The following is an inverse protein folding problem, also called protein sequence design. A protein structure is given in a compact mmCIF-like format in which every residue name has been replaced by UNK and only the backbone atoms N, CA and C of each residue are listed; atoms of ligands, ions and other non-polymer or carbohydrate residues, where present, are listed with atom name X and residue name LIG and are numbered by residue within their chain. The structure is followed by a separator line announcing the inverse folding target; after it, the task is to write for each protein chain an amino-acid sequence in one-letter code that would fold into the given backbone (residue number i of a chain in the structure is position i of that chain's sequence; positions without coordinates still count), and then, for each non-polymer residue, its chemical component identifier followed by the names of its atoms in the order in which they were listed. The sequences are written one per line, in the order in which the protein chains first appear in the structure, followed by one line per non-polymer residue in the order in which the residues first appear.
data_IF_436688789297
#
_entry.id   IF_436688789297
#
_cell.length_a   1.000
_cell.length_b   1.000
_cell.length_c   1.000
_cell.angle_alpha   90.00
_cell.angle_beta   90.00
_cell.angle_gamma   90.00
#
_symmetry.space_group_name_H-M   'P 1'
#
loop_
_entity.id
_entity.type
_entity.pdbx_description
1 polymer ?
#
# COMPACT_ATOMS: atom_id res chain seq x y z
N UNK A 1 -24.71 -17.53 -2.61
CA UNK A 1 -25.27 -16.17 -3.57
C UNK A 1 -24.51 -15.70 -3.96
N UNK A 2 -24.65 -14.86 -5.75
CA UNK A 2 -24.14 -14.65 -6.55
C UNK A 2 -24.31 -13.39 -6.36
N UNK A 3 -23.46 -12.32 -5.76
CA UNK A 3 -23.58 -10.61 -5.81
C UNK A 3 -23.42 -10.21 -7.22
N UNK A 4 -24.40 -10.19 -8.23
CA UNK A 4 -24.49 -8.70 -9.22
C UNK A 4 -23.64 -7.96 -8.60
N UNK A 5 -22.36 -8.17 -9.04
CA UNK A 5 -21.06 -6.92 -9.30
C UNK A 5 -22.09 -5.49 -8.82
N UNK A 6 -21.60 -4.71 -8.02
CA UNK A 6 -22.45 -3.22 -8.03
C UNK A 6 -21.04 -2.75 -9.35
N UNK A 7 -21.77 -2.46 -10.53
CA UNK A 7 -21.63 -1.32 -11.44
C UNK A 7 -21.04 -0.02 -10.56
N UNK A 8 -20.84 0.30 -9.50
CA UNK A 8 -20.74 1.78 -8.73
C UNK A 8 -19.48 2.06 -9.33
N UNK A 9 -18.37 1.40 -10.03
CA UNK A 9 -17.54 2.16 -10.68
C UNK A 9 -17.22 2.05 -12.54
N UNK A 10 -18.41 2.01 -12.67
CA UNK A 10 -18.55 1.48 -13.85
C UNK A 10 -18.18 2.99 -14.89
N UNK A 11 -17.50 2.90 -15.75
CA UNK A 11 -16.41 4.60 -16.60
C UNK A 11 -15.98 5.34 -15.82
N UNK A 12 -15.40 4.47 -14.90
CA UNK A 12 -13.96 5.53 -13.90
C UNK A 12 -13.05 4.91 -14.39
N UNK A 13 -11.78 5.59 -14.54
CA UNK A 13 -10.22 5.42 -14.43
C UNK A 13 -9.60 5.00 -13.35
N UNK A 14 -8.83 3.85 -12.90
CA UNK A 14 -8.29 3.44 -12.12
C UNK A 14 -6.49 3.10 -12.10
N UNK A 15 -5.68 3.85 -11.35
CA UNK A 15 -4.13 3.42 -11.58
C UNK A 15 -3.85 3.06 -10.37
N UNK A 16 -3.34 1.74 -10.66
CA UNK A 16 -2.66 1.09 -9.13
C UNK A 16 -0.87 1.04 -9.42
N UNK A 17 -0.73 1.79 -8.28
CA UNK A 17 0.76 1.96 -8.75
C UNK A 17 1.25 0.57 -7.51
N UNK A 18 2.06 -0.59 -8.25
CA UNK A 18 2.31 -1.55 -7.02
C UNK A 18 1.78 -2.60 -7.18
N UNK A 19 1.02 -2.62 -8.56
CA UNK A 19 -0.34 -3.51 -8.91
C UNK A 19 0.07 -5.39 -9.30
N UNK A 20 1.57 -5.36 -9.35
CA UNK A 20 2.38 -6.68 -9.46
C UNK A 20 1.82 -7.89 -8.49
N UNK A 21 0.66 -8.10 -7.87
CA UNK A 21 0.31 -8.95 -6.97
C UNK A 21 -0.11 -8.53 -5.29
N UNK A 22 0.17 -8.96 -4.63
CA UNK A 22 -0.16 -8.87 -3.11
C UNK A 22 -0.62 -8.06 -2.96
N UNK A 23 -0.86 -6.59 -2.13
CA UNK A 23 -1.73 -5.77 -1.86
C UNK A 23 -2.49 -5.24 -3.07
N UNK A 24 -1.91 -4.93 -3.83
CA UNK A 24 -1.93 -3.88 -4.97
C UNK A 24 -2.59 -4.40 -6.45
N UNK A 25 -2.42 -5.63 -6.35
CA UNK A 25 -3.11 -6.84 -7.41
C UNK A 25 -4.45 -7.57 -6.62
N UNK A 26 -4.81 -6.93 -5.39
CA UNK A 26 -6.55 -7.61 -4.57
C UNK A 26 -6.81 -5.58 -4.89
N UNK A 27 -6.40 -5.01 -4.79
CA UNK A 27 -6.95 -3.33 -5.05
C UNK A 27 -7.22 -3.63 -6.42
N UNK A 28 -6.36 -3.91 -6.81
CA UNK A 28 -7.03 -3.61 -8.43
C UNK A 28 -8.24 -4.49 -9.27
N UNK A 29 -8.40 -5.81 -8.28
CA UNK A 29 -9.29 -6.95 -8.61
C UNK A 29 -10.31 -6.48 -7.64
N UNK A 30 -10.77 -5.47 -6.83
CA UNK A 30 -11.74 -5.23 -6.14
C UNK A 30 -12.38 -4.11 -6.99
N UNK A 31 -11.38 -2.83 -7.44
CA UNK A 31 -11.95 -1.99 -8.46
C UNK A 31 -12.47 -2.29 -9.93
N UNK A 32 -11.71 -3.34 -10.44
CA UNK A 32 -12.26 -3.48 -11.70
C UNK A 32 -13.39 -4.86 -11.17
N UNK A 33 -13.57 -5.44 -10.06
CA UNK A 33 -14.82 -6.01 -10.04
C UNK A 33 -16.26 -5.10 -9.67
N UNK A 34 -16.03 -4.21 -9.47
CA UNK A 34 -16.91 -2.74 -9.32
C UNK A 34 -17.15 -2.28 -10.24
N UNK A 35 -16.55 -2.59 -11.95
CA UNK A 35 -16.78 -2.07 -12.60
C UNK A 35 -15.21 -0.80 -13.81
N UNK A 36 -14.55 -0.23 -12.79
CA UNK A 36 -13.62 0.29 -13.31
C UNK A 36 -13.00 -0.13 -14.20
N UNK A 37 -12.39 0.57 -15.15
CA UNK A 37 -10.93 0.12 -15.63
C UNK A 37 -9.85 0.58 -15.28
N UNK A 38 -8.98 -0.58 -14.78
CA UNK A 38 -7.82 -0.49 -14.30
C UNK A 38 -6.56 -0.94 -14.80
N UNK A 39 -5.40 0.53 -14.38
CA UNK A 39 -4.09 -0.21 -14.88
C UNK A 39 -3.37 -0.52 -14.13
N UNK A 40 -2.69 -1.29 -13.79
CA UNK A 40 -1.71 -1.76 -12.88
C UNK A 40 -0.45 -1.35 -13.47
N UNK A 41 0.36 -0.59 -12.27
CA UNK A 41 2.01 -0.35 -12.88
C UNK A 41 2.96 -1.39 -11.80
N UNK A 42 4.02 -1.98 -12.69
CA UNK A 42 5.33 -2.40 -11.56
C UNK A 42 6.03 -2.73 -12.43
N UNK A 43 7.37 -3.02 -11.67
CA UNK A 43 8.65 -3.02 -12.69
C UNK A 43 9.02 -3.93 -13.33
N UNK A 44 8.29 -5.10 -13.67
CA UNK A 44 8.45 -6.65 -14.10
C UNK A 44 6.79 -6.95 -14.31
N UNK A 45 7.63 -7.12 -16.04
CA UNK A 45 6.52 -7.15 -16.83
C UNK A 45 5.61 -8.74 -17.19
N UNK A 46 6.24 -9.26 -16.55
CA UNK A 46 5.79 -11.08 -16.70
C UNK A 46 4.58 -11.18 -15.45
N UNK A 47 4.92 -10.42 -14.26
CA UNK A 47 4.04 -10.29 -13.32
C UNK A 47 3.38 -9.34 -13.44
N UNK A 48 3.16 -8.54 -14.14
CA UNK A 48 1.99 -7.43 -14.36
C UNK A 48 0.71 -8.29 -15.11
N UNK A 49 1.51 -9.02 -16.30
CA UNK A 49 0.56 -9.88 -16.85
C UNK A 49 -0.05 -11.21 -16.07
N UNK A 50 0.55 -11.72 -15.62
CA UNK A 50 0.34 -12.78 -14.36
C UNK A 50 -1.12 -12.56 -13.71
N UNK A 51 -0.73 -10.74 -13.00
CA UNK A 51 -1.55 -10.29 -12.14
C UNK A 51 -3.03 -9.90 -13.35
N UNK A 52 -2.69 -9.38 -14.25
CA UNK A 52 -4.02 -9.20 -15.28
C UNK A 52 -4.80 -10.27 -15.57
N UNK A 53 -4.23 -11.61 -15.81
CA UNK A 53 -4.31 -12.70 -16.72
C UNK A 53 -5.26 -13.08 -15.05
N UNK A 54 -4.64 -13.38 -13.78
CA UNK A 54 -5.46 -13.77 -12.71
C UNK A 54 -6.80 -12.76 -12.55
N UNK A 55 -6.93 -11.82 -12.88
CA UNK A 55 -8.32 -10.33 -11.99
C UNK A 55 -9.28 -10.95 -13.50
N UNK A 56 -8.52 -11.41 -14.59
CA UNK A 56 -9.15 -11.38 -15.44
C UNK A 56 -10.10 -12.65 -15.60
N UNK A 57 -9.38 -13.82 -15.01
CA UNK A 57 -9.80 -15.39 -15.07
C UNK A 57 -10.84 -15.23 -13.72
N UNK A 58 -10.76 -14.41 -13.05
CA UNK A 58 -11.55 -14.34 -11.68
C UNK A 58 -12.81 -13.54 -12.33
N UNK A 59 -12.86 -12.59 -12.60
CA UNK A 59 -14.25 -12.00 -12.92
C UNK A 59 -14.43 -11.69 -14.40
N UNK A 60 -14.22 -12.25 -15.18
CA UNK A 60 -14.36 -13.16 -16.36
C UNK A 60 -14.40 -11.82 -17.85
N UNK A 61 -14.36 -12.40 -19.01
CA UNK A 61 -13.65 -11.40 -19.69
C UNK A 61 -13.79 -9.71 -20.23
N UNK A 62 -14.99 -9.68 -19.08
CA UNK A 62 -15.29 -8.18 -19.49
C UNK A 62 -14.57 -7.35 -18.41
N UNK A 63 -13.73 -7.80 -17.35
CA UNK A 63 -13.25 -7.21 -16.45
C UNK A 63 -11.89 -6.15 -17.44
N UNK A 64 -11.74 -5.25 -17.33
CA UNK A 64 -11.43 -4.24 -18.11
C UNK A 64 -9.74 -3.70 -17.18
N UNK A 65 -8.65 -4.36 -17.43
CA UNK A 65 -7.25 -4.43 -16.84
C UNK A 65 -6.29 -4.72 -17.52
N UNK A 66 -5.81 -3.32 -17.48
CA UNK A 66 -4.47 -2.97 -18.89
C UNK A 66 -3.25 -2.89 -17.33
N UNK A 67 -1.90 -2.73 -18.15
CA UNK A 67 -0.67 -3.04 -17.42
C UNK A 67 0.31 -2.21 -17.88
N UNK A 68 1.22 -1.43 -17.45
CA UNK A 68 2.40 -0.63 -18.14
C UNK A 68 3.84 -1.14 -16.90
N UNK A 69 4.67 -1.14 -17.70
CA UNK A 69 5.75 -1.45 -17.17
C UNK A 69 6.66 -0.13 -16.15
N UNK A 70 6.59 0.37 -15.06
CA UNK A 70 7.09 1.05 -14.84
C UNK A 70 7.56 1.65 -13.26
N UNK A 71 8.53 2.09 -12.46
CA UNK A 71 8.85 2.30 -11.14
C UNK A 71 8.48 3.55 -10.81
N UNK A 72 7.45 2.93 -9.80
CA UNK A 72 6.94 4.35 -9.03
C UNK A 72 7.71 5.35 -8.67
N UNK A 73 9.38 4.98 -8.16
CA UNK A 73 10.26 5.61 -7.37
C UNK A 73 10.73 6.59 -8.40
N UNK A 74 10.53 6.53 -9.78
CA UNK A 74 10.62 7.55 -10.90
C UNK A 74 9.39 8.70 -11.23
N UNK A 75 9.78 9.72 -11.42
CA UNK A 75 8.86 10.35 -12.09
C UNK A 75 8.01 10.77 -13.12
N UNK A 76 9.07 9.81 -14.40
CA UNK A 76 8.42 10.05 -15.47
C UNK A 76 8.01 8.93 -16.10
N UNK A 77 8.37 7.84 -14.98
CA UNK A 77 7.52 5.96 -15.16
C UNK A 77 6.10 6.75 -14.69
N UNK A 78 6.22 7.25 -13.28
CA UNK A 78 4.60 7.48 -12.52
C UNK A 78 3.75 8.38 -13.82
N UNK A 79 4.50 9.65 -14.28
CA UNK A 79 3.54 10.70 -15.12
C UNK A 79 3.20 9.79 -16.52
N UNK A 80 3.81 8.88 -17.19
CA UNK A 80 3.35 8.17 -18.34
C UNK A 80 2.04 7.08 -18.05
N UNK A 81 2.40 6.51 -16.45
CA UNK A 81 1.37 5.49 -15.99
C UNK A 81 0.06 6.35 -15.93
N UNK A 82 0.28 7.53 -15.03
CA UNK A 82 -1.61 8.34 -15.11
C UNK A 82 -1.88 8.81 -16.22
N UNK A 83 -0.77 9.29 -17.70
CA UNK A 83 -1.54 9.18 -18.74
C UNK A 83 -1.93 8.51 -19.46
N UNK A 84 -1.40 6.93 -19.66
CA UNK A 84 -1.92 5.97 -20.17
C UNK A 84 -3.01 5.12 -19.04
N UNK A 85 -3.46 5.40 -17.91
CA UNK A 85 -4.74 4.99 -17.56
C UNK A 85 -5.67 5.64 -17.43
N UNK A 86 -5.40 7.06 -17.90
CA UNK A 86 -6.25 8.24 -18.08
C UNK A 86 -7.00 8.19 -19.11
N UNK A 87 -6.19 7.65 -20.64
CA UNK A 87 -6.38 7.85 -21.94
C UNK A 87 -7.95 7.56 -22.12
N UNK A 88 -8.21 6.96 -21.83
CA UNK A 88 -9.74 6.21 -22.35
C UNK A 88 -11.11 6.56 -21.99
N UNK A 89 -10.40 7.60 -20.94
CA UNK A 89 -11.69 8.65 -20.52
C UNK A 89 -10.97 10.28 -20.14
N UNK A 90 -9.96 10.53 -21.22
CA UNK A 90 -9.14 11.93 -20.44
C UNK A 90 -8.94 12.78 -19.41
N UNK A 91 -8.49 11.36 -18.63
CA UNK A 91 -8.24 11.70 -17.02
C UNK A 91 -8.32 10.48 -16.26
N UNK A 92 -8.29 10.80 -14.96
CA UNK A 92 -7.84 9.53 -14.02
C UNK A 92 -9.43 9.48 -13.15
N UNK A 93 -9.74 9.20 -12.10
CA UNK A 93 -11.03 9.21 -11.24
C UNK A 93 -10.41 9.09 -9.71
N UNK A 94 -9.51 7.60 -9.97
CA UNK A 94 -8.78 6.83 -9.01
C UNK A 94 -7.17 6.76 -9.11
N UNK A 95 -6.75 6.83 -7.73
CA UNK A 95 -5.01 6.38 -7.65
C UNK A 95 -4.37 5.63 -6.35
N UNK A 96 -4.49 4.43 -6.49
CA UNK A 96 -4.10 3.73 -5.37
C UNK A 96 -2.51 3.46 -5.34
N UNK A 97 -2.08 4.48 -4.51
CA UNK A 97 -0.52 3.95 -4.02
C UNK A 97 0.16 3.24 -3.33
N UNK A 98 0.39 1.76 -3.66
CA UNK A 98 1.11 0.84 -2.99
C UNK A 98 2.10 0.49 -2.59
N UNK A 99 3.11 1.32 -3.59
CA UNK A 99 4.90 0.59 -3.01
C UNK A 99 5.12 1.67 -1.82
N UNK A 100 6.17 0.35 -0.81
CA UNK A 100 6.29 0.66 0.32
C UNK A 100 7.22 -0.66 0.39
N UNK A 101 7.62 -0.41 2.13
CA UNK A 101 8.16 -1.85 2.86
C UNK A 101 9.05 -1.30 3.54
N UNK A 102 10.07 -2.12 4.69
CA UNK A 102 11.06 -1.75 4.89
C UNK A 102 12.12 -2.99 5.53
N UNK A 103 12.69 -2.82 5.89
CA UNK A 103 13.91 -3.80 6.67
C UNK A 103 14.41 -4.16 8.14
N UNK A 104 13.68 -5.15 8.28
CA UNK A 104 14.24 -5.65 9.99
C UNK A 104 15.60 -5.58 10.72
N UNK A 105 15.63 -4.01 11.20
CA UNK A 105 17.13 -4.36 11.26
C UNK A 105 17.21 -3.29 12.56
N UNK A 106 18.18 -3.52 13.83
CA UNK A 106 18.37 -3.07 14.74
C UNK A 106 18.68 -1.37 14.66
N UNK A 107 18.18 -0.02 15.27
CA UNK A 107 18.06 1.49 14.81
C UNK A 107 19.93 1.63 15.06
N UNK A 108 20.67 0.73 15.62
CA UNK A 108 21.92 1.10 15.55
C UNK A 108 23.13 0.54 14.29
N UNK A 109 22.29 -0.62 13.86
CA UNK A 109 22.90 -0.91 13.21
C UNK A 109 22.33 -0.24 11.22
N UNK A 110 21.54 0.43 11.51
CA UNK A 110 21.01 0.89 10.15
C UNK A 110 21.87 2.21 10.08
N UNK A 111 22.47 2.63 8.40
CA UNK A 111 23.34 3.37 8.44
C UNK A 111 22.04 4.81 7.55
N UNK A 112 22.91 5.61 7.50
CA UNK A 112 22.32 7.00 6.46
C UNK A 112 21.77 6.69 5.21
N UNK A 113 22.13 5.47 4.56
CA UNK A 113 21.66 5.03 2.96
C UNK A 113 20.72 4.30 3.39
N UNK A 114 20.46 3.30 4.35
CA UNK A 114 18.78 2.31 4.56
C UNK A 114 18.23 2.82 4.89
N UNK A 115 18.54 4.44 5.84
CA UNK A 115 17.45 4.97 6.16
C UNK A 115 16.92 5.89 5.03
N UNK A 116 17.54 6.54 4.24
CA UNK A 116 17.06 7.68 3.06
C UNK A 116 16.26 6.68 2.12
N UNK A 117 17.14 5.22 1.62
CA UNK A 117 16.32 4.68 0.60
C UNK A 117 14.80 4.19 1.01
N UNK A 118 14.46 3.69 2.61
CA UNK A 118 13.28 3.65 3.10
C UNK A 118 12.22 4.86 3.36
N UNK A 119 12.60 5.86 3.73
CA UNK A 119 12.04 6.65 3.79
C UNK A 119 11.49 7.34 2.06
N UNK A 120 12.74 7.76 1.19
CA UNK A 120 12.04 7.47 -0.22
C UNK A 120 10.67 6.53 -0.76
N UNK A 121 11.50 5.36 -0.63
CA UNK A 121 10.31 4.14 -0.66
C UNK A 121 9.11 4.30 -0.34
N UNK A 122 8.90 4.72 1.28
CA UNK A 122 7.54 5.14 1.57
C UNK A 122 6.84 6.62 1.31
N UNK A 123 7.81 7.44 0.88
CA UNK A 123 6.98 9.11 0.81
C UNK A 123 6.92 9.08 -0.16
N UNK A 124 8.37 9.04 -1.03
CA UNK A 124 8.88 9.53 -2.73
C UNK A 124 7.90 8.83 -3.45
N UNK A 125 7.51 7.58 -3.83
CA UNK A 125 6.67 7.02 -4.59
C UNK A 125 5.49 7.26 -4.55
N UNK A 126 4.68 7.92 -2.84
CA UNK A 126 3.46 7.97 -2.93
C UNK A 126 3.49 9.37 -3.17
N UNK A 127 4.44 9.95 -3.10
CA UNK A 127 4.20 11.56 -3.15
C UNK A 127 4.58 11.73 -4.51
N UNK A 128 4.71 11.08 -5.57
CA UNK A 128 5.10 11.04 -6.77
C UNK A 128 3.67 10.69 -7.98
N UNK A 129 2.91 9.50 -7.01
CA UNK A 129 1.78 9.35 -7.47
C UNK A 129 0.79 10.14 -7.50
N UNK A 130 0.61 10.64 -5.54
CA UNK A 130 0.06 12.04 -5.99
C UNK A 130 -0.33 13.09 -6.80
N UNK A 131 0.98 13.59 -7.16
CA UNK A 131 1.72 14.71 -7.72
C UNK A 131 0.74 14.69 -9.16
N UNK A 132 1.20 13.42 -10.02
CA UNK A 132 1.10 13.48 -11.23
C UNK A 132 -0.53 12.75 -11.50
N UNK A 133 -0.89 11.82 -10.65
CA UNK A 133 -2.78 11.92 -10.43
C UNK A 133 -3.32 13.18 -10.38
N UNK A 134 -3.27 14.19 -9.58
CA UNK A 134 -3.90 15.55 -9.20
C UNK A 134 -4.34 16.01 -10.64
N UNK A 135 -3.51 16.34 -11.66
CA UNK A 135 -3.69 17.14 -12.59
C UNK A 135 -4.74 16.47 -13.79
N UNK A 136 -4.93 15.31 -13.72
CA UNK A 136 -5.63 14.19 -14.58
C UNK A 136 -6.79 14.19 -13.73
N UNK A 137 -6.79 14.04 -12.16
CA UNK A 137 -8.04 14.40 -11.79
C UNK A 137 -8.74 15.18 -11.74
N UNK A 138 -8.29 16.23 -12.11
CA UNK A 138 -9.06 17.87 -12.50
C UNK A 138 -9.37 18.12 -13.30
N UNK A 139 -8.77 17.05 -14.34
CA UNK A 139 -9.77 17.25 -16.00
C UNK A 139 -11.08 16.32 -15.92
N UNK A 140 -11.73 15.76 -14.80
CA UNK A 140 -12.40 14.76 -14.47
C UNK A 140 -13.53 15.51 -13.40
N UNK A 141 -13.11 16.59 -13.08
CA UNK A 141 -13.72 17.34 -12.24
C UNK A 141 -13.75 16.80 -10.51
N UNK A 142 -12.77 16.08 -10.38
CA UNK A 142 -12.06 15.63 -8.95
C UNK A 142 -11.66 14.03 -9.14
N UNK A 143 -11.53 13.45 -7.53
CA UNK A 143 -11.14 12.16 -7.62
C UNK A 143 -10.62 11.61 -6.57
N UNK A 144 -10.55 10.38 -6.72
CA UNK A 144 -9.76 9.68 -5.04
C UNK A 144 -8.51 9.20 -5.44
N UNK A 145 -7.94 9.12 -4.44
CA UNK A 145 -6.16 9.06 -4.08
C UNK A 145 -6.08 7.70 -2.71
N UNK A 146 -5.62 6.83 -2.53
CA UNK A 146 -5.60 5.90 -1.33
C UNK A 146 -3.89 5.05 -1.62
N UNK A 147 -3.35 5.93 -0.16
CA UNK A 147 -2.09 5.38 -0.28
C UNK A 147 -2.21 4.01 0.47
N UNK A 148 -1.38 3.46 0.40
CA UNK A 148 -1.10 2.10 1.37
C UNK A 148 -0.01 2.60 2.47
N UNK A 149 -0.61 2.85 3.67
CA UNK A 149 0.11 3.55 4.73
C UNK A 149 0.68 1.89 5.77
N UNK A 150 0.41 1.50 6.56
CA UNK A 150 0.92 0.50 8.39
C UNK A 150 0.43 0.96 9.37
N UNK A 151 -0.28 0.18 10.09
CA UNK A 151 -0.19 0.22 11.65
C UNK A 151 1.16 1.28 12.18
N UNK A 152 2.28 0.49 11.73
CA UNK A 152 3.48 0.69 11.48
C UNK A 152 3.57 2.73 11.69
N UNK A 153 2.80 3.04 10.94
CA UNK A 153 2.63 4.83 10.99
C UNK A 153 2.75 5.40 12.62
N UNK A 154 1.58 4.62 13.35
CA UNK A 154 0.91 5.11 14.93
C UNK A 154 1.52 3.80 15.96
N UNK A 155 2.21 2.81 15.75
CA UNK A 155 2.63 2.12 16.57
C UNK A 155 4.03 1.89 16.17
N UNK A 156 4.91 1.89 17.54
CA UNK A 156 6.33 1.24 17.45
C UNK A 156 6.63 0.00 17.44
N UNK A 157 7.30 -0.22 16.19
CA UNK A 157 7.41 -1.34 15.69
C UNK A 157 9.32 -1.66 16.04
N UNK A 158 10.01 -2.26 16.76
CA UNK A 158 11.19 -2.45 17.13
C UNK A 158 11.94 -3.14 15.72
N UNK A 159 13.29 -2.45 15.60
CA UNK A 159 14.01 -2.92 14.50
C UNK A 159 13.40 -2.45 13.07
N UNK A 160 12.09 -1.21 12.95
CA UNK A 160 12.02 -0.97 12.06
C UNK A 160 11.84 0.49 12.09
N UNK A 161 12.76 1.25 12.27
CA UNK A 161 12.89 2.41 12.53
C UNK A 161 12.37 3.23 11.33
N UNK A 162 13.40 2.82 10.16
CA UNK A 162 13.17 3.90 8.79
C UNK A 162 11.68 3.84 8.08
N UNK A 163 10.77 2.12 8.49
CA UNK A 163 9.36 1.98 8.12
C UNK A 163 8.24 2.77 8.45
N UNK A 164 9.02 2.64 9.87
CA UNK A 164 7.78 3.70 10.98
C UNK A 164 7.95 5.02 10.87
N UNK A 165 9.12 5.36 11.00
CA UNK A 165 9.17 7.11 10.38
C UNK A 165 8.77 7.46 8.56
N UNK A 166 8.79 6.45 7.49
CA UNK A 166 8.88 6.61 6.49
C UNK A 166 6.92 6.60 6.48
N UNK A 167 6.22 5.67 6.95
CA UNK A 167 4.84 5.58 7.14
C UNK A 167 3.81 6.20 7.87
N UNK A 168 4.81 6.93 9.07
CA UNK A 168 4.31 8.29 9.88
C UNK A 168 4.37 9.57 8.67
N UNK A 169 5.31 9.57 7.97
CA UNK A 169 5.58 10.60 7.05
C UNK A 169 4.70 10.56 5.84
N UNK A 170 3.89 9.47 5.38
CA UNK A 170 3.15 9.05 4.55
C UNK A 170 1.74 9.88 4.43
N UNK A 171 1.23 9.43 6.37
CA UNK A 171 0.09 9.85 6.97
C UNK A 171 0.39 11.42 7.19
N UNK A 172 1.28 11.60 7.33
CA UNK A 172 1.58 13.28 6.95
C UNK A 172 1.52 13.80 5.64
N UNK A 173 2.17 13.41 4.68
CA UNK A 173 2.15 13.79 3.49
C UNK A 173 0.53 13.91 3.11
N UNK A 174 -0.33 12.72 3.31
CA UNK A 174 -2.30 12.16 2.93
C UNK A 174 -2.82 13.57 3.75
N UNK A 175 -2.25 14.18 4.97
CA UNK A 175 -3.06 15.21 5.42
C UNK A 175 -2.62 16.50 4.35
N UNK A 176 -1.89 16.69 4.57
CA UNK A 176 -1.31 17.99 3.48
C UNK A 176 -2.08 18.39 1.92
N UNK A 177 -1.95 16.93 1.33
CA UNK A 177 -2.05 16.58 0.00
C UNK A 177 -4.00 16.79 0.09
N UNK A 178 -4.95 15.96 0.88
CA UNK A 178 -6.21 16.26 1.58
C UNK A 178 -6.47 17.79 0.98
N UNK A 179 -6.22 18.56 2.24
CA UNK A 179 -6.20 19.33 2.61
C UNK A 179 -5.78 20.66 1.02
N UNK A 180 -4.90 20.78 0.55
CA UNK A 180 -4.77 21.37 -0.68
C UNK A 180 -4.98 20.77 -1.79
N UNK A 181 -5.48 20.15 -1.63
CA UNK A 181 -6.25 19.40 -3.26
C UNK A 181 -8.46 19.47 -3.14
N UNK A 182 -8.30 19.53 -1.46
CA UNK A 182 -10.33 19.59 -1.66
C UNK A 182 -10.72 20.36 -2.54
N UNK A 183 -10.25 21.48 -2.35
CA UNK A 183 -11.14 22.94 -3.99
C UNK A 183 -11.26 22.02 -4.55
N UNK A 184 -10.39 20.95 -5.10
CA UNK A 184 -10.51 20.72 -6.45
C UNK A 184 -11.64 19.45 -6.62
N UNK A 185 -12.17 19.13 -5.57
CA UNK A 185 -12.90 17.68 -5.54
C UNK A 185 -12.27 16.45 -5.19
N UNK A 186 -10.99 16.92 -4.88
CA UNK A 186 -10.28 15.56 -5.03
C UNK A 186 -9.76 14.92 -3.27
N UNK A 187 -9.92 13.73 -2.83
CA UNK A 187 -9.90 13.21 -2.01
C UNK A 187 -8.76 12.57 -1.71
N UNK A 188 -7.86 12.67 -0.23
CA UNK A 188 -7.17 11.62 -0.49
C UNK A 188 -6.54 11.12 0.78
N UNK A 189 -6.74 10.35 1.34
CA UNK A 189 -6.80 9.20 2.44
C UNK A 189 -5.71 7.92 2.12
N UNK A 190 -5.20 7.31 3.22
CA UNK A 190 -4.49 6.34 3.86
C UNK A 190 -5.49 5.28 4.34
N UNK A 191 -5.02 4.37 3.74
CA UNK A 191 -5.52 2.92 4.42
C UNK A 191 -4.15 2.32 5.69
N UNK A 192 -4.36 1.85 6.85
CA UNK A 192 -2.86 1.20 7.58
C UNK A 192 -3.41 -0.20 7.96
N UNK A 193 -2.93 -1.11 7.13
CA UNK A 193 -2.96 -2.66 7.48
C UNK A 193 -2.34 -2.85 8.24
N UNK A 194 -2.56 -3.90 9.36
CA UNK A 194 -1.57 -4.79 10.01
C UNK A 194 -1.25 -5.71 9.13
N UNK A 195 -0.87 -6.93 9.54
CA UNK A 195 0.10 -7.79 9.40
C UNK A 195 -0.56 -8.55 8.40
N UNK A 196 -0.51 -8.41 6.88
CA UNK A 196 -1.36 -9.35 6.03
C UNK A 196 -0.62 -10.15 5.16
N UNK A 197 -0.76 -11.33 5.07
CA UNK A 197 -0.52 -12.47 4.50
C UNK A 197 -0.42 -11.99 2.84
N UNK A 198 0.84 -11.92 2.38
CA UNK A 198 0.82 -11.72 1.06
C UNK A 198 2.00 -12.28 0.06
N UNK A 199 1.97 -13.01 -1.02
CA UNK A 199 2.64 -13.66 -1.63
C UNK A 199 4.25 -12.55 -1.75
N UNK A 200 4.52 -11.62 -1.24
CA UNK A 200 5.50 -10.72 -1.53
C UNK A 200 6.72 -11.46 0.10
N UNK A 201 7.89 -11.32 -0.88
CA UNK A 201 8.81 -11.76 0.09
C UNK A 201 9.42 -11.35 1.56
N UNK A 202 8.47 -9.44 1.61
CA UNK A 202 9.19 -8.91 2.22
C UNK A 202 8.34 -9.19 3.74
N UNK A 203 7.28 -9.59 4.12
CA UNK A 203 6.59 -10.35 4.96
C UNK A 203 6.63 -11.59 5.18
N UNK A 204 7.40 -12.73 4.12
CA UNK A 204 7.56 -14.04 4.70
C UNK A 204 8.52 -14.47 5.71
N UNK A 205 9.37 -13.62 6.16
CA UNK A 205 9.97 -14.26 7.30
C UNK A 205 9.68 -13.87 8.46
N UNK A 206 8.24 -12.97 8.78
CA UNK A 206 7.20 -12.95 9.50
C UNK A 206 6.52 -14.23 9.81
N UNK A 207 6.31 -14.98 8.62
CA UNK A 207 5.47 -15.73 8.58
C UNK A 207 5.98 -17.32 8.49
N UNK A 208 7.55 -17.14 8.63
CA UNK A 208 8.35 -18.48 8.36
C UNK A 208 8.40 -18.70 9.80
N UNK A 209 8.28 -17.96 10.86
CA UNK A 209 8.65 -18.50 12.27
C UNK A 209 6.67 -18.53 12.86
N UNK A 210 6.26 -19.98 13.22
CA UNK A 210 5.06 -19.95 13.66
C UNK A 210 5.28 -19.57 14.91
N UNK A 211 6.05 -19.58 15.88
CA UNK A 211 6.47 -18.60 17.81
C UNK A 211 6.08 -16.96 17.38
N UNK A 212 6.40 -16.53 16.47
CA UNK A 212 6.44 -15.43 16.18
C UNK A 212 4.69 -14.82 15.63
N UNK A 213 4.26 -15.76 14.88
CA UNK A 213 2.75 -16.04 14.49
C UNK A 213 1.63 -15.71 15.45
N UNK A 214 2.49 -16.90 16.29
CA UNK A 214 1.14 -17.25 17.42
C UNK A 214 1.75 -15.81 18.54
N UNK A 215 2.38 -15.27 18.73
CA UNK A 215 2.63 -14.56 19.64
C UNK A 215 1.68 -13.29 19.18
N UNK A 216 2.15 -13.00 17.88
CA UNK A 216 1.54 -11.93 17.05
C UNK A 216 -0.39 -11.83 16.87
N UNK A 217 -0.76 -13.03 16.60
CA UNK A 217 -2.16 -13.33 16.74
C UNK A 217 -2.85 -13.61 18.26
N UNK A 218 -1.81 -14.21 19.48
CA UNK A 218 -2.42 -13.46 20.60
C UNK A 218 -2.95 -12.39 21.46
N UNK A 219 -2.18 -11.38 20.61
CA UNK A 219 -2.20 -10.29 20.80
C UNK A 219 -3.25 -9.27 20.21
N UNK A 220 -3.33 -10.36 18.54
CA UNK A 220 -5.24 -9.14 17.80
C UNK A 220 -6.19 -9.72 18.56
N UNK A 221 -6.69 -8.59 18.26
CA UNK A 221 -8.30 -8.81 18.65
C UNK A 221 -9.27 -9.84 18.02
N UNK A 222 -9.13 -9.84 16.60
CA UNK A 222 -9.45 -10.67 16.07
C UNK A 222 -8.76 -12.20 15.90
N UNK A 223 -7.88 -12.23 16.32
CA UNK A 223 -7.59 -13.55 16.40
C UNK A 223 -7.01 -14.08 15.34
N UNK A 224 -6.58 -13.43 13.43
CA UNK A 224 -6.16 -13.45 12.79
C UNK A 224 -5.18 -12.73 12.01
N UNK A 225 -4.56 -13.15 10.93
CA UNK A 225 -3.87 -11.89 10.27
C UNK A 225 -4.58 -11.65 9.44
N UNK A 226 -4.35 -10.10 8.34
CA UNK A 226 -5.47 -9.85 7.84
C UNK A 226 -5.02 -10.87 5.97
N UNK A 227 -6.01 -10.58 5.20
CA UNK A 227 -5.97 -10.93 3.79
C UNK A 227 -5.77 -9.62 2.87
N UNK A 228 -5.28 -9.59 1.69
CA UNK A 228 -5.45 -8.34 0.79
C UNK A 228 -7.09 -8.65 0.66
N UNK A 229 -7.77 -9.16 0.35
CA UNK A 229 -9.10 -8.95 0.21
C UNK A 229 -9.77 -7.93 1.57
N UNK A 230 -9.35 -8.21 2.61
CA UNK A 230 -9.67 -7.27 3.82
C UNK A 230 -9.19 -5.89 3.61
N UNK A 231 -7.97 -5.99 3.32
CA UNK A 231 -7.51 -4.38 2.56
C UNK A 231 -7.84 -3.38 1.52
N UNK A 232 -8.11 -4.60 0.49
CA UNK A 232 -8.67 -4.38 -0.80
C UNK A 232 -10.18 -3.71 -1.20
N UNK A 233 -10.69 -4.15 0.02
CA UNK A 233 -12.00 -3.75 0.36
C UNK A 233 -12.40 -2.47 1.06
N UNK A 234 -11.62 -2.10 2.21
CA UNK A 234 -11.62 -0.64 2.59
C UNK A 234 -10.94 0.29 1.79
N UNK A 235 -9.86 -0.18 0.28
CA UNK A 235 -9.13 0.92 -0.03
C UNK A 235 -10.24 1.19 -1.10
N UNK A 236 -11.06 0.39 -1.68
CA UNK A 236 -12.31 0.63 -2.70
C UNK A 236 -13.51 1.52 -2.31
N UNK A 237 -13.85 1.12 -0.58
CA UNK A 237 -14.38 2.21 -0.35
C UNK A 237 -13.92 3.29 -0.29
N UNK A 238 -12.76 3.46 -0.12
CA UNK A 238 -12.33 5.20 0.29
C UNK A 238 -11.65 5.80 -1.14
N UNK A 239 -11.48 4.91 -2.30
CA UNK A 239 -11.52 4.97 -3.55
C UNK A 239 -13.05 5.16 -4.06
N UNK A 240 -13.95 4.99 -3.84
CA UNK A 240 -15.37 5.13 -4.31
C UNK A 240 -16.52 6.14 -4.00
N UNK A 241 -17.36 6.08 -4.63
CA UNK A 241 -18.41 7.15 -3.81
C UNK A 241 -19.18 7.16 -2.69
N UNK A 242 -18.93 5.72 -1.79
CA UNK A 242 -19.62 5.77 -1.31
C UNK A 242 -18.65 6.80 0.51
N UNK A 243 -17.28 7.14 -0.13
CA UNK A 243 -17.01 7.86 0.77
C UNK A 243 -16.39 9.31 0.51
N UNK A 244 -17.32 10.06 -0.22
CA UNK A 244 -17.64 10.92 -0.58
C UNK A 244 -17.14 12.56 0.04
N UNK A 245 -17.86 12.00 1.44
CA UNK A 245 -17.27 13.13 2.52
C UNK A 245 -16.24 12.55 3.43
N UNK A 246 -14.90 11.89 2.87
CA UNK A 246 -13.85 11.38 3.47
C UNK A 246 -12.73 12.01 2.66
N UNK A 247 -12.02 12.33 3.66
CA UNK A 247 -10.58 12.98 2.88
C UNK A 247 -9.30 13.20 4.44
N UNK A 248 -8.36 12.86 4.12
CA UNK A 248 -7.11 13.75 4.91
C UNK A 248 -7.04 12.00 5.96
N UNK A 249 -8.04 10.98 5.94
CA UNK A 249 -8.15 10.16 7.25
C UNK A 249 -6.95 9.09 6.61
N UNK A 250 -6.77 8.25 7.54
CA UNK A 250 -5.80 7.24 7.66
C UNK A 250 -6.75 6.05 8.28
N UNK A 251 -7.34 4.97 7.77
CA UNK A 251 -8.07 4.23 8.56
C UNK A 251 -7.78 2.83 8.48
N UNK A 252 -7.57 2.93 10.21
CA UNK A 252 -6.89 1.54 10.31
C UNK A 252 -7.61 -0.05 9.49
N UNK A 253 -7.02 -1.18 9.34
CA UNK A 253 -7.44 -2.14 8.83
C UNK A 253 -6.79 -3.05 9.39
N UNK A 254 -6.36 -3.64 10.22
CA UNK A 254 -5.28 -4.37 11.36
C UNK A 254 -6.02 -5.59 12.26
N UNK A 255 -7.27 -5.64 12.50
CA UNK A 255 -7.49 -6.77 13.10
C UNK A 255 -8.12 -6.16 15.12
N UNK A 256 -7.46 -4.93 15.00
CA UNK A 256 -7.19 -4.35 16.89
C UNK A 256 -6.05 -4.67 17.15
N UNK A 257 -4.82 -4.23 16.12
CA UNK A 257 -3.79 -4.19 16.85
C UNK A 257 -3.03 -2.96 17.14
N UNK A 258 -4.11 -2.27 16.56
CA UNK A 258 -3.24 -0.70 17.44
C UNK A 258 -3.91 -0.78 19.18
N UNK A 259 -5.00 -1.85 19.34
CA UNK A 259 -5.15 -1.78 20.72
C UNK A 259 -4.63 -2.37 21.56
N UNK A 260 -3.19 -3.19 20.79
CA UNK A 260 -2.10 -3.84 21.93
C UNK A 260 -0.98 -3.44 21.13
N UNK A 261 0.11 -4.26 21.90
CA UNK A 261 1.73 -3.89 21.97
C UNK A 261 2.21 -5.07 20.74
N UNK A 262 2.70 -4.38 19.81
CA UNK A 262 3.24 -4.79 18.83
C UNK A 262 4.74 -6.05 19.94
N UNK A 263 4.32 -7.31 18.74
CA UNK A 263 5.36 -8.68 18.92
C UNK A 263 6.70 -7.41 19.02
N UNK A 264 7.72 -8.64 19.44
CA UNK A 264 9.57 -8.50 19.01
C UNK A 264 9.89 -8.49 18.36
N UNK A 265 10.45 -8.23 17.40
CA UNK A 265 10.98 -8.59 16.13
C UNK A 265 12.51 -9.34 16.35
N UNK A 266 13.29 -9.31 17.92
CA UNK A 266 14.02 -9.41 18.19
C UNK A 266 14.85 -10.65 17.63
N UNK A 267 14.46 -11.47 17.63
CA UNK A 267 14.29 -12.66 16.76
C UNK A 267 14.97 -13.15 15.60
N UNK A 268 14.32 -12.05 14.58
CA UNK A 268 14.24 -12.28 13.07
C UNK A 268 15.56 -11.46 12.96
N UNK A 269 15.58 -10.14 13.91
CA UNK A 269 16.87 -9.64 13.60
C UNK A 269 17.97 -10.56 14.06
N UNK A 270 18.27 -11.26 14.92
CA UNK A 270 19.40 -12.14 15.11
C UNK A 270 19.50 -12.78 14.63
N UNK A 271 18.52 -13.57 13.28
CA UNK A 271 18.58 -14.67 12.45
C UNK A 271 19.06 -14.15 11.22
N UNK A 272 18.73 -12.71 11.28
CA UNK A 272 19.63 -12.10 9.79
C UNK A 272 20.65 -11.57 10.50
N UNK A 273 21.26 -10.85 11.18
CA UNK A 273 22.34 -10.17 11.42
C UNK A 273 23.14 -10.52 12.43
N UNK A 274 22.82 -11.96 13.27
CA UNK A 274 23.76 -12.34 14.65
C UNK A 274 23.59 -11.90 15.48
N UNK A 275 23.60 -12.99 16.45
CA UNK A 275 23.53 -12.57 18.11
C UNK A 275 24.40 -11.50 18.23
N UNK A 276 26.18 -11.71 18.39
CA UNK A 276 26.66 -10.99 18.47
C UNK A 276 26.58 -9.39 17.96
N UNK A 277 26.15 -9.22 16.97
CA UNK A 277 25.76 -7.86 15.99
C UNK A 277 24.19 -7.00 17.11
N UNK A 278 23.72 -7.91 16.83
CA UNK A 278 22.43 -7.56 17.94
C UNK A 278 22.66 -7.36 19.07
N UNK A 279 22.93 -8.18 20.16
CA UNK A 279 23.82 -8.20 21.22
C UNK A 279 24.56 -6.52 21.67
N UNK A 280 25.32 -6.20 20.72
CA UNK A 280 26.11 -4.92 20.82
C UNK A 280 25.04 -3.67 20.41
N UNK A 281 24.45 -4.30 19.81
CA UNK A 281 23.20 -2.77 19.03
C UNK A 281 22.59 -2.72 20.35
N UNK A 282 21.67 -3.90 21.11
CA UNK A 282 20.91 -3.76 22.09
C UNK A 282 22.09 -3.11 23.50
N UNK A 283 23.08 -3.27 23.53
CA UNK A 283 23.77 -3.24 24.96
C UNK A 283 24.50 -1.30 24.65
N UNK A 284 23.41 -0.90 23.03
CA UNK A 284 24.17 0.70 23.16
C UNK A 284 25.39 1.10 22.52
N UNK A 285 25.68 0.04 22.10
CA UNK A 285 27.17 -0.08 21.17
C UNK A 285 27.19 -0.13 19.16
N UNK A 286 27.69 0.55 18.96
CA UNK A 286 28.17 0.12 17.03
C UNK A 286 29.36 -0.66 16.67
N UNK A 287 28.71 -2.08 16.72
CA UNK A 287 29.66 -3.07 16.06
C UNK A 287 30.59 -2.20 14.92
#
# INVERSE_FOLDING_TARGET
MTTSGSHALAGMAALVTGGAGGLGGACARWLARDGATVTVMGRTQASLEATSADIRSRLGPDARVDWIVGDAMKADDVARAVEHAGEPFNGLDMCVATVGGGTITPFLLMDDQLLSAELDRNIVSAFLAIKYAVPAMTTRGGGSIVCISSDAATMSWPFMAGYCAGKAGLDALVRVAADEFGHLGIRVNAVRPGLTRTASNNVSALFNDPEIVEEFLREKPLGRTGTPDDIAAGVRFLAGPDASWITGQSLAIEGGNELRRAPSLEKIARQRLGDDAVDEALAGRIP
#
